data_IF_171350985390
#
_entry.id   IF_171350985390
#
_cell.length_a   1.000
_cell.length_b   1.000
_cell.length_c   1.000
_cell.angle_alpha   90.00
_cell.angle_beta   90.00
_cell.angle_gamma   90.00
#
_symmetry.space_group_name_H-M   'P 1'
#
loop_
_entity.id
_entity.type
_entity.pdbx_description
1 polymer ?
#
# COMPACT_ATOMS: atom_id res chain seq x y z
N UNK A 1 -14.96 0.33 -9.28
CA UNK A 1 -14.82 -0.91 -8.33
C UNK A 1 -13.21 -0.92 -8.78
N UNK A 2 -13.07 -2.06 -7.94
CA UNK A 2 -12.03 -2.52 -8.15
C UNK A 2 -11.96 -4.67 -9.08
N UNK A 3 -12.48 -4.60 -10.06
CA UNK A 3 -12.64 -5.66 -10.60
C UNK A 3 -11.77 -7.33 -10.19
N UNK A 4 -12.62 -8.39 -10.63
CA UNK A 4 -12.32 -9.54 -10.41
C UNK A 4 -11.37 -10.01 -9.11
N UNK A 5 -10.62 -10.74 -8.62
CA UNK A 5 -10.10 -11.24 -7.47
C UNK A 5 -9.56 -10.36 -6.56
N UNK A 6 -8.91 -9.03 -7.26
CA UNK A 6 -8.38 -7.56 -6.27
C UNK A 6 -9.44 -7.29 -5.88
N UNK A 7 -10.71 -7.35 -6.32
CA UNK A 7 -12.24 -6.68 -5.78
C UNK A 7 -12.78 -7.99 -4.76
N UNK A 8 -12.11 -8.75 -4.37
CA UNK A 8 -12.72 -9.66 -3.21
C UNK A 8 -11.52 -9.39 -2.32
N UNK A 9 -10.33 -8.61 -2.20
CA UNK A 9 -9.61 -8.41 -1.07
C UNK A 9 -10.26 -7.28 -0.47
N UNK A 10 -9.75 -6.99 0.73
CA UNK A 10 -9.82 -5.62 2.01
C UNK A 10 -8.83 -4.85 1.38
N UNK A 11 -8.97 -3.43 1.93
CA UNK A 11 -8.10 -2.59 1.75
C UNK A 11 -6.45 -3.18 2.10
N UNK A 12 -6.66 -3.54 3.16
CA UNK A 12 -5.17 -3.68 3.81
C UNK A 12 -4.46 -5.06 2.96
N UNK A 13 -5.65 -6.28 2.87
CA UNK A 13 -4.60 -7.24 1.65
C UNK A 13 -4.18 -6.67 0.53
N UNK A 14 -4.47 -5.70 -0.01
CA UNK A 14 -4.42 -5.34 -1.28
C UNK A 14 -2.59 -4.45 -0.92
N UNK A 15 -3.15 -3.75 -0.15
CA UNK A 15 -2.14 -2.79 0.76
C UNK A 15 -0.95 -3.47 1.05
N UNK A 16 -1.11 -4.93 1.80
CA UNK A 16 -0.14 -5.74 2.10
C UNK A 16 1.13 -6.72 0.61
N UNK A 17 -0.10 -6.60 -0.33
CA UNK A 17 0.30 -7.50 -1.45
C UNK A 17 1.30 -6.33 -2.56
N UNK A 18 0.91 -4.89 -2.10
CA UNK A 18 1.64 -4.42 -2.88
C UNK A 18 2.66 -3.70 -2.17
N UNK A 19 3.02 -3.99 -0.85
CA UNK A 19 4.06 -3.48 -0.26
C UNK A 19 5.45 -4.79 -0.31
N UNK A 20 4.68 -5.41 0.34
CA UNK A 20 5.72 -6.67 -0.22
C UNK A 20 6.53 -7.20 -1.54
N UNK A 21 6.04 -6.66 -2.20
CA UNK A 21 6.97 -6.68 -3.75
C UNK A 21 7.55 -5.42 -3.71
N UNK A 22 7.64 -4.94 -2.84
CA UNK A 22 8.54 -3.35 -3.27
C UNK A 22 9.67 -3.52 -2.20
N UNK A 23 11.15 -3.88 -3.08
CA UNK A 23 11.86 -3.58 -1.72
C UNK A 23 12.54 -2.00 -1.81
N UNK A 24 12.91 -1.63 -0.65
CA UNK A 24 13.47 -0.68 -1.07
C UNK A 24 14.85 -0.53 -0.91
N UNK A 25 15.40 0.54 -2.39
CA UNK A 25 16.75 0.36 -2.61
C UNK A 25 17.64 1.05 -1.64
N UNK A 26 18.50 -0.01 -1.32
CA UNK A 26 19.80 0.49 -0.74
C UNK A 26 20.54 1.44 -0.86
N UNK A 27 20.33 2.81 0.46
CA UNK A 27 21.09 3.75 0.01
C UNK A 27 20.69 5.22 -0.89
N UNK A 28 19.07 4.93 -1.26
CA UNK A 28 18.46 6.39 -1.57
C UNK A 28 17.79 6.80 -0.75
N UNK A 29 18.11 7.79 -0.56
CA UNK A 29 17.53 9.40 -0.23
C UNK A 29 16.17 9.78 -0.48
N UNK A 30 15.68 8.86 -1.59
CA UNK A 30 14.26 9.16 -2.21
C UNK A 30 12.85 8.10 -2.08
N UNK A 31 12.21 7.46 -1.81
CA UNK A 31 11.03 6.54 -1.89
C UNK A 31 10.74 6.42 -3.23
N UNK A 32 11.20 5.35 -3.53
CA UNK A 32 10.63 5.00 -5.43
C UNK A 32 8.95 5.67 -5.53
N UNK A 33 8.18 5.93 -6.55
CA UNK A 33 7.09 6.65 -6.51
C UNK A 33 5.87 5.73 -6.42
N UNK A 34 6.28 4.63 -6.27
CA UNK A 34 5.42 3.51 -6.08
C UNK A 34 5.29 3.27 -4.37
N UNK A 35 5.87 3.55 -3.55
CA UNK A 35 6.01 3.40 -2.21
C UNK A 35 5.43 4.75 -1.69
N UNK A 36 5.34 6.22 -2.75
CA UNK A 36 4.48 7.13 -2.10
C UNK A 36 3.50 7.01 -1.95
N UNK A 37 2.71 7.86 -0.59
CA UNK A 37 0.94 7.77 -0.06
C UNK A 37 0.25 7.76 -1.77
N UNK A 38 0.75 8.63 -2.84
CA UNK A 38 0.24 8.46 -4.20
C UNK A 38 0.29 7.17 -5.13
N UNK A 39 1.28 6.51 -4.99
CA UNK A 39 1.98 5.48 -5.66
C UNK A 39 0.85 4.34 -5.41
N UNK A 40 0.81 4.29 -3.61
CA UNK A 40 0.26 3.04 -2.85
C UNK A 40 -1.39 3.69 -3.26
N UNK A 41 -2.30 4.68 -3.38
CA UNK A 41 -3.24 4.77 -3.32
C UNK A 41 -3.75 4.54 -4.69
N UNK A 42 -3.23 4.90 -5.59
CA UNK A 42 -3.37 4.04 -6.94
C UNK A 42 -2.97 2.50 -7.08
N UNK A 43 -2.49 1.73 -6.59
CA UNK A 43 -2.06 0.27 -6.33
C UNK A 43 -3.25 -0.33 -5.75
N UNK A 44 -3.29 0.43 -4.59
CA UNK A 44 -4.90 -0.22 -3.62
C UNK A 44 -6.25 0.01 -3.81
N UNK A 45 -6.36 1.02 -4.93
CA UNK A 45 -7.63 1.62 -5.35
C UNK A 45 -8.49 2.36 -4.20
N UNK A 46 -7.50 2.86 -3.29
CA UNK A 46 -8.35 3.77 -1.87
C UNK A 46 -7.78 5.22 -2.00
N UNK A 47 -8.51 6.60 -1.83
CA UNK A 47 -8.52 7.45 -1.65
C UNK A 47 -7.16 7.95 -1.04
N UNK A 48 -6.30 8.49 -1.40
CA UNK A 48 -5.13 8.96 -0.86
C UNK A 48 -4.84 9.28 0.70
N UNK A 49 -6.13 9.67 0.87
CA UNK A 49 -6.66 10.53 2.13
C UNK A 49 -6.59 9.67 3.11
N UNK A 50 -6.85 8.42 2.87
CA UNK A 50 -7.07 7.02 3.32
C UNK A 50 -6.26 6.70 3.93
N UNK A 51 -4.53 6.17 3.05
CA UNK A 51 -3.42 5.66 3.23
C UNK A 51 -2.62 5.50 4.23
N UNK A 52 -2.26 7.00 4.89
CA UNK A 52 -1.58 7.09 6.13
C UNK A 52 -2.26 6.79 7.53
N UNK A 53 -3.62 6.34 7.41
CA UNK A 53 -4.36 5.56 8.38
C UNK A 53 -4.66 4.20 8.12
N UNK A 54 -4.55 3.95 6.97
CA UNK A 54 -4.95 2.36 6.83
C UNK A 54 -3.40 1.53 7.14
N UNK A 55 -2.46 1.78 6.92
CA UNK A 55 -0.76 2.22 7.01
C UNK A 55 -0.60 2.03 8.27
N UNK A 56 -0.59 2.78 9.25
CA UNK A 56 -0.60 2.48 10.67
C UNK A 56 -1.48 1.95 11.58
N UNK A 57 -2.87 1.23 11.10
CA UNK A 57 -3.41 0.00 11.22
C UNK A 57 -2.79 -0.95 11.46
N UNK A 58 -2.26 -1.23 10.32
CA UNK A 58 -1.98 -2.07 9.35
C UNK A 58 -0.46 -2.42 10.64
N UNK A 59 0.38 -1.80 10.93
CA UNK A 59 1.70 -1.42 11.79
C UNK A 59 1.32 -1.82 13.13
N UNK A 60 0.08 -1.42 13.73
CA UNK A 60 -0.82 -1.24 14.86
C UNK A 60 -1.19 -2.78 14.81
N UNK A 61 -1.55 -3.48 13.68
CA UNK A 61 -1.95 -5.28 14.14
C UNK A 61 -1.13 -5.82 13.81
N UNK A 62 0.54 -5.83 13.95
CA UNK A 62 1.62 -6.61 13.01
C UNK A 62 1.44 -7.58 11.65
N UNK A 63 0.82 -6.40 10.47
CA UNK A 63 0.96 -6.84 9.77
C UNK A 63 1.75 -6.11 8.78
N UNK A 64 2.60 -5.01 9.33
CA UNK A 64 3.78 -3.89 8.76
C UNK A 64 4.97 -4.38 9.88
#
# INVERSE_FOLDING_TARGET
>A
MVDGYLGTLTTEERALLHLINQQLPSGGWEAPAVLTQAGISAAVHVQRKHIPRTLKRMEKNGLL
#
